data_IF_897356153106
#
_entry.id   IF_897356153106
#
_cell.length_a   1.000
_cell.length_b   1.000
_cell.length_c   1.000
_cell.angle_alpha   90.00
_cell.angle_beta   90.00
_cell.angle_gamma   90.00
#
_symmetry.space_group_name_H-M   'P 1'
#
loop_
_entity.id
_entity.type
_entity.pdbx_description
1 polymer ?
#
# COMPACT_ATOMS: atom_id res chain seq x y z
N UNK A 1 -16.14 13.29 10.56
CA UNK A 1 -16.23 13.08 9.09
C UNK A 1 -14.92 12.99 9.14
N UNK A 2 -14.01 11.88 8.67
CA UNK A 2 -12.63 11.56 8.50
C UNK A 2 -12.62 11.10 6.87
N UNK A 3 -12.61 12.15 6.16
CA UNK A 3 -12.28 12.20 4.76
C UNK A 3 -11.28 12.03 4.38
N UNK A 4 -10.96 10.36 4.65
CA UNK A 4 -10.02 9.28 4.07
C UNK A 4 -9.49 9.70 2.84
N UNK A 5 -8.61 10.52 2.05
CA UNK A 5 -8.44 10.92 0.59
C UNK A 5 -7.86 9.82 0.43
N UNK A 6 -7.10 9.56 -0.90
CA UNK A 6 -6.52 8.29 -1.17
C UNK A 6 -5.08 8.72 -1.50
N UNK A 7 -5.00 10.11 -0.77
CA UNK A 7 -3.34 10.60 -0.13
C UNK A 7 -3.27 10.15 0.76
N UNK A 8 -3.79 10.34 2.24
CA UNK A 8 -3.82 10.10 3.63
C UNK A 8 -3.63 8.39 3.51
N UNK A 9 -4.54 7.24 2.49
CA UNK A 9 -4.12 5.95 2.45
C UNK A 9 -2.94 5.66 2.09
N UNK A 10 -2.29 6.46 1.40
CA UNK A 10 -0.92 6.17 0.85
C UNK A 10 0.43 6.47 2.14
N UNK A 11 -0.07 7.66 2.81
CA UNK A 11 0.72 8.14 3.92
C UNK A 11 0.86 6.59 4.86
N UNK A 12 -0.48 6.35 5.38
CA UNK A 12 -0.77 5.74 6.52
C UNK A 12 0.01 4.52 6.00
N UNK A 13 -0.27 3.85 4.69
CA UNK A 13 0.80 2.49 3.99
C UNK A 13 2.44 2.92 4.29
N UNK A 14 3.17 4.16 3.69
CA UNK A 14 4.08 4.60 4.17
C UNK A 14 4.87 4.58 5.45
N UNK A 15 3.81 5.05 6.11
CA UNK A 15 4.24 5.02 7.78
C UNK A 15 4.25 4.03 8.64
N UNK A 16 3.09 2.70 7.89
CA UNK A 16 2.87 1.32 8.79
C UNK A 16 4.52 0.42 8.38
N UNK A 17 5.00 1.02 7.03
CA UNK A 17 5.89 -0.03 6.45
C UNK A 17 7.21 0.53 7.23
N UNK A 18 7.05 2.21 7.15
CA UNK A 18 8.51 2.83 7.54
C UNK A 18 8.68 2.42 9.34
N UNK A 19 7.87 2.01 9.71
CA UNK A 19 7.98 1.62 11.55
C UNK A 19 8.19 0.26 11.39
N UNK A 20 8.66 -0.91 10.56
CA UNK A 20 8.86 -2.12 10.21
C UNK A 20 10.49 -1.70 9.70
N UNK A 21 11.34 -2.82 10.49
CA UNK A 21 13.19 -2.69 10.20
C UNK A 21 13.01 -4.00 8.83
N UNK A 22 13.75 -3.59 7.86
CA UNK A 22 14.04 -4.39 6.84
C UNK A 22 14.30 -4.14 5.52
N UNK A 23 14.29 -4.89 4.42
CA UNK A 23 15.48 -4.74 3.13
C UNK A 23 14.84 -5.53 1.82
N UNK A 24 14.47 -4.00 0.88
CA UNK A 24 14.15 -4.81 -0.17
C UNK A 24 12.55 -5.64 -0.62
N UNK A 25 12.77 -7.25 -0.51
CA UNK A 25 12.05 -8.15 -0.95
C UNK A 25 10.86 -8.01 0.52
N UNK A 26 11.69 -8.04 1.79
CA UNK A 26 10.71 -7.89 3.04
C UNK A 26 10.11 -6.31 3.29
N UNK A 27 10.38 -5.62 2.47
CA UNK A 27 9.77 -4.61 2.38
C UNK A 27 8.65 -4.00 1.72
N UNK A 28 8.78 -4.75 0.74
CA UNK A 28 7.39 -4.93 -0.48
C UNK A 28 6.73 -6.22 -0.02
N UNK A 29 6.93 -7.21 0.78
CA UNK A 29 5.86 -7.79 1.09
C UNK A 29 5.26 -7.10 2.41
N UNK A 30 5.70 -6.43 3.40
CA UNK A 30 4.78 -5.72 4.20
C UNK A 30 4.08 -4.56 3.17
N UNK A 31 4.12 -3.98 2.62
CA UNK A 31 3.46 -3.26 1.66
C UNK A 31 2.37 -4.06 1.45
N UNK A 32 2.80 -5.24 0.49
CA UNK A 32 1.32 -5.28 0.54
C UNK A 32 0.59 -6.22 1.56
N UNK A 33 1.09 -6.91 2.70
CA UNK A 33 0.03 -7.04 3.83
C UNK A 33 -0.77 -5.25 4.17
N UNK A 34 0.15 -5.17 4.55
CA UNK A 34 -0.67 -3.13 5.08
C UNK A 34 -1.44 -2.66 3.99
N UNK A 35 -1.15 -3.34 3.03
CA UNK A 35 -2.24 -3.02 1.78
C UNK A 35 -3.70 -3.66 1.83
N UNK A 36 -3.39 -5.21 2.10
CA UNK A 36 -4.68 -5.67 2.83
C UNK A 36 -5.35 -5.31 3.71
N UNK A 37 -4.41 -5.21 4.64
CA UNK A 37 -5.34 -4.86 6.22
C UNK A 37 -5.55 -3.76 5.63
N UNK A 38 -5.48 -2.20 4.88
CA UNK A 38 -6.00 -0.70 4.67
C UNK A 38 -7.26 -2.03 4.08
N UNK A 39 -7.70 -2.41 2.95
CA UNK A 39 -8.37 -3.13 2.24
C UNK A 39 -9.78 -3.39 3.16
N UNK A 40 -9.10 -4.06 4.38
CA UNK A 40 -9.69 -4.98 5.09
C UNK A 40 -10.67 -4.41 6.43
N UNK A 41 -10.07 -2.91 6.78
CA UNK A 41 -10.10 -2.16 7.39
C UNK A 41 -11.90 -1.56 6.91
N UNK A 42 -12.40 -2.01 6.02
CA UNK A 42 -13.67 -1.56 5.64
C UNK A 42 -13.87 0.09 5.54
N UNK A 43 -13.12 0.51 4.81
CA UNK A 43 -13.10 1.48 4.23
C UNK A 43 -14.42 2.06 3.66
N UNK A 44 -15.92 2.65 4.14
CA UNK A 44 -16.71 3.05 3.70
C UNK A 44 -16.60 4.70 2.71
N UNK A 45 -16.02 5.00 3.12
CA UNK A 45 -16.01 6.47 2.08
C UNK A 45 -15.46 5.90 0.66
N UNK A 46 -15.04 5.37 0.57
CA UNK A 46 -14.30 4.78 -1.00
C UNK A 46 -15.31 4.16 -1.89
N UNK A 47 -15.40 4.64 -3.53
CA UNK A 47 -16.21 3.91 -4.35
C UNK A 47 -15.55 2.63 -4.26
N UNK A 48 -16.55 1.55 -4.64
CA UNK A 48 -16.35 0.38 -4.75
C UNK A 48 -15.60 -0.44 -5.53
N UNK A 49 -13.82 -1.10 -5.77
CA UNK A 49 -12.99 -0.54 -5.93
C UNK A 49 -12.14 0.59 -6.14
N UNK A 50 -12.05 1.69 -5.76
CA UNK A 50 -11.34 2.65 -6.18
C UNK A 50 -10.25 2.58 -5.19
N UNK A 51 -9.98 2.26 -4.10
CA UNK A 51 -9.14 2.15 -3.10
C UNK A 51 -8.19 0.52 -3.55
N UNK A 52 -9.02 -0.50 -3.68
CA UNK A 52 -8.18 -1.70 -4.01
C UNK A 52 -7.30 -0.87 -5.50
N UNK A 53 -8.05 -0.20 -6.71
CA UNK A 53 -7.02 0.29 -7.58
C UNK A 53 -5.83 0.93 -7.81
N UNK A 54 -6.59 1.53 -6.81
CA UNK A 54 -5.14 2.59 -5.79
C UNK A 54 -4.12 1.96 -5.69
N UNK A 55 -4.05 1.24 -4.71
CA UNK A 55 -3.53 0.24 -3.63
C UNK A 55 -2.44 -0.60 -4.43
N UNK A 56 -3.29 -1.22 -5.35
CA UNK A 56 -2.31 -1.83 -6.56
C UNK A 56 -1.59 -1.53 -7.57
N UNK A 57 -2.08 -0.16 -8.19
CA UNK A 57 -1.40 0.61 -8.28
C UNK A 57 0.14 1.37 -7.62
N UNK A 58 0.10 1.76 -6.29
CA UNK A 58 0.92 2.28 -5.93
C UNK A 58 1.80 1.00 -5.44
N UNK A 59 1.59 -0.54 -5.16
CA UNK A 59 2.17 -1.21 -5.00
C UNK A 59 3.26 -1.43 -6.36
N UNK A 60 2.82 -2.00 -6.94
CA UNK A 60 3.47 -1.62 -8.59
C UNK A 60 4.45 -0.98 -8.80
N UNK A 61 4.21 0.38 -8.51
CA UNK A 61 5.34 1.49 -8.22
C UNK A 61 6.41 0.94 -7.27
N UNK A 62 6.04 0.96 -6.17
CA UNK A 62 7.12 0.45 -5.15
C UNK A 62 8.03 -1.09 -5.20
N UNK A 63 7.31 -1.83 -6.40
CA UNK A 63 8.03 -2.67 -6.72
C UNK A 63 9.09 -2.46 -7.39
N UNK A 64 8.99 -1.26 -8.28
CA UNK A 64 10.46 -0.79 -9.44
C UNK A 64 10.92 -0.02 -8.70
N UNK A 65 10.34 0.62 -7.59
CA UNK A 65 11.63 1.63 -6.64
C UNK A 65 12.30 0.61 -5.61
N UNK A 66 11.88 -0.52 -5.16
CA UNK A 66 12.56 -1.11 -4.24
C UNK A 66 13.48 -2.61 -5.25
N UNK A 67 13.60 -2.68 -6.37
CA UNK A 67 13.99 -3.05 -7.29
C UNK A 67 13.97 -4.34 -7.11
N UNK A 68 12.48 -4.61 -6.59
CA UNK A 68 12.05 -5.92 -6.59
C UNK A 68 11.21 -6.59 -7.98
N UNK A 69 12.24 -5.99 -9.34
CA UNK A 69 11.79 -5.92 -10.35
C UNK A 69 11.32 -8.01 -10.96
N UNK A 70 10.92 -9.12 -11.64
CA UNK A 70 11.08 -9.86 -12.09
C UNK A 70 12.37 -10.44 -12.79
N UNK A 71 13.27 -11.07 -12.12
CA UNK A 71 14.40 -11.57 -12.54
C UNK A 71 14.40 -11.97 -14.50
N UNK A 72 14.47 -11.35 -15.15
CA UNK A 72 14.48 -12.20 -16.40
C UNK A 72 14.62 -12.97 -16.53
#
# INVERSE_FOLDING_TARGET
MTIRTLAEVGARLEEAVRSLPGDGHDLFDRYEMVAIQILDSEFPDFAPGLLERYLSAYLDLKRLELGSGPST
#
